data_IF_388722223978
#
_entry.id   IF_388722223978
#
_cell.length_a   1.000
_cell.length_b   1.000
_cell.length_c   1.000
_cell.angle_alpha   90.00
_cell.angle_beta   90.00
_cell.angle_gamma   90.00
#
_symmetry.space_group_name_H-M   'P 1'
#
loop_
_entity.id
_entity.type
_entity.pdbx_description
1 polymer ?
#
# COMPACT_ATOMS: atom_id res chain seq x y z
N UNK A 1 32.70 1.56 -22.61
CA UNK A 1 31.36 0.16 -21.53
C UNK A 1 31.58 0.33 -20.13
N UNK A 2 30.64 1.42 -19.07
CA UNK A 2 30.63 1.51 -17.81
C UNK A 2 28.94 1.51 -17.66
N UNK A 3 28.48 0.55 -17.00
CA UNK A 3 28.02 0.58 -15.97
C UNK A 3 26.50 1.50 -15.94
N UNK A 4 25.64 0.99 -16.83
CA UNK A 4 24.28 1.57 -16.31
C UNK A 4 23.09 1.00 -15.13
N UNK A 5 23.46 1.39 -14.01
CA UNK A 5 22.38 0.66 -13.07
C UNK A 5 21.41 2.20 -13.26
N UNK A 6 20.51 1.85 -14.12
CA UNK A 6 19.51 2.48 -14.25
C UNK A 6 17.96 1.87 -13.14
N UNK A 7 17.94 3.40 -11.95
CA UNK A 7 16.63 2.63 -11.00
C UNK A 7 15.33 3.34 -11.39
N UNK A 8 14.17 2.76 -11.35
CA UNK A 8 13.10 3.13 -11.52
C UNK A 8 12.21 3.18 -11.00
N UNK A 9 11.01 3.68 -10.88
CA UNK A 9 10.34 4.32 -9.96
C UNK A 9 8.91 3.86 -9.58
N UNK A 10 8.97 2.95 -8.36
CA UNK A 10 7.88 2.54 -8.22
C UNK A 10 7.27 2.59 -6.56
N UNK A 11 6.45 3.40 -6.76
CA UNK A 11 5.23 3.69 -5.38
C UNK A 11 6.35 4.53 -4.04
N UNK A 12 6.49 5.78 -4.33
CA UNK A 12 7.02 6.89 -3.46
C UNK A 12 7.12 6.32 -2.02
N UNK A 13 8.04 5.73 -1.81
CA UNK A 13 8.38 5.56 -0.65
C UNK A 13 8.99 3.69 0.03
N UNK A 14 8.51 3.17 -0.81
CA UNK A 14 9.29 1.56 -0.79
C UNK A 14 10.14 0.97 -1.79
N UNK A 15 10.93 2.10 -2.34
CA UNK A 15 11.84 1.50 -3.42
C UNK A 15 13.71 0.79 -3.24
N UNK A 16 13.52 0.39 -1.70
CA UNK A 16 15.07 -0.23 -1.68
C UNK A 16 15.00 -1.62 -1.12
N UNK A 17 13.40 -2.14 -1.67
CA UNK A 17 13.15 -3.75 -0.98
C UNK A 17 12.38 -4.82 -2.08
N UNK A 18 12.49 -4.31 -3.64
CA UNK A 18 12.68 -5.25 -4.31
C UNK A 18 13.62 -5.05 -5.67
N UNK A 19 14.45 -4.81 -5.60
CA UNK A 19 15.39 -4.79 -6.78
C UNK A 19 16.72 -5.53 -6.02
N UNK A 20 16.71 -7.18 -6.28
CA UNK A 20 17.80 -8.11 -6.11
C UNK A 20 16.65 -9.73 -6.30
N UNK A 21 16.92 -10.37 -7.45
CA UNK A 21 16.92 -11.95 -7.50
C UNK A 21 15.46 -12.19 -8.24
N UNK A 22 15.61 -11.80 -9.47
CA UNK A 22 14.73 -12.74 -10.19
C UNK A 22 16.12 -13.67 -10.91
N UNK A 23 16.13 -14.74 -10.00
CA UNK A 23 16.64 -15.70 -10.76
C UNK A 23 15.68 -17.10 -10.83
N UNK A 24 15.84 -17.74 -11.45
CA UNK A 24 14.78 -18.87 -11.88
C UNK A 24 16.07 -20.40 -11.33
N UNK A 25 15.20 -20.66 -9.64
CA UNK A 25 15.38 -22.01 -9.30
C UNK A 25 15.16 -23.12 -9.16
N UNK A 26 14.68 -24.38 -9.15
CA UNK A 26 14.01 -25.19 -9.96
C UNK A 26 13.82 -26.00 -8.36
N UNK A 27 12.59 -26.68 -8.10
CA UNK A 27 12.86 -27.20 -7.10
C UNK A 27 13.01 -28.52 -6.42
N UNK A 28 13.34 -28.30 -5.08
CA UNK A 28 13.35 -29.58 -4.52
C UNK A 28 12.69 -29.55 -3.84
N UNK A 29 11.89 -30.84 -2.71
CA UNK A 29 11.30 -31.32 -1.98
C UNK A 29 12.32 -31.31 -0.71
N UNK A 30 11.49 -30.66 0.70
CA UNK A 30 11.92 -31.58 2.16
C UNK A 30 11.05 -30.67 2.95
N UNK A 31 10.74 -31.68 3.72
CA UNK A 31 9.68 -31.43 4.51
C UNK A 31 10.09 -31.18 6.21
N UNK A 32 9.44 -30.18 7.14
CA UNK A 32 9.38 -30.17 8.03
C UNK A 32 8.60 -28.83 8.82
N UNK A 33 7.68 -30.29 9.86
CA UNK A 33 6.83 -29.26 10.49
C UNK A 33 7.51 -28.77 11.24
N UNK A 34 6.73 -27.55 11.74
CA UNK A 34 7.49 -26.40 13.07
C UNK A 34 6.04 -25.47 13.02
N UNK A 35 5.74 -25.67 14.43
CA UNK A 35 4.24 -25.32 14.89
C UNK A 35 4.74 -23.86 14.95
N UNK A 36 4.13 -22.52 14.27
CA UNK A 36 4.08 -21.15 14.81
C UNK A 36 3.21 -20.94 15.93
N UNK A 37 3.83 -20.17 16.99
CA UNK A 37 3.53 -19.53 18.36
C UNK A 37 2.28 -18.42 17.61
N UNK A 38 0.87 -19.20 18.34
CA UNK A 38 -0.29 -18.24 18.19
C UNK A 38 -0.04 -16.77 18.56
N UNK A 39 -0.59 -15.76 17.83
CA UNK A 39 -0.73 -14.71 18.62
C UNK A 39 -2.04 -14.28 19.51
N UNK A 40 -2.32 -14.48 20.24
CA UNK A 40 -3.55 -14.15 21.08
C UNK A 40 -4.31 -13.27 20.36
N UNK A 41 -6.18 -13.54 20.36
CA UNK A 41 -6.73 -12.88 19.60
C UNK A 41 -8.01 -12.17 20.66
N UNK A 42 -7.91 -11.21 20.84
CA UNK A 42 -8.68 -10.38 20.99
C UNK A 42 -9.71 -9.97 19.73
N UNK A 43 -10.83 -9.73 20.33
CA UNK A 43 -11.51 -9.16 18.54
C UNK A 43 -10.68 -7.80 17.63
N UNK A 44 -10.22 -9.03 16.77
CA UNK A 44 -9.30 -8.13 15.75
C UNK A 44 -9.69 -6.69 15.48
N UNK A 45 -8.99 -5.49 16.25
CA UNK A 45 -8.81 -4.22 15.86
C UNK A 45 -8.60 -4.24 14.42
N UNK A 46 -9.16 -2.81 13.89
CA UNK A 46 -9.21 -2.28 12.52
C UNK A 46 -7.73 -2.26 12.40
N UNK A 47 -6.70 -2.83 11.45
CA UNK A 47 -5.11 -2.93 11.31
C UNK A 47 -4.88 -0.46 10.97
N UNK A 48 -5.96 -0.19 10.90
CA UNK A 48 -5.70 0.99 10.41
C UNK A 48 -5.73 2.21 11.78
N UNK A 49 -6.26 1.35 13.04
CA UNK A 49 -6.37 1.58 14.00
C UNK A 49 -7.84 1.99 14.54
N UNK A 50 -8.55 2.31 13.07
CA UNK A 50 -9.83 2.12 13.52
C UNK A 50 -10.21 3.87 13.27
N UNK A 51 -11.46 4.30 12.63
CA UNK A 51 -12.28 5.76 12.93
C UNK A 51 -12.46 6.47 14.41
N UNK A 52 -12.65 5.32 15.43
CA UNK A 52 -12.29 5.22 16.61
C UNK A 52 -11.74 4.19 17.29
N UNK A 53 -10.95 4.63 17.87
CA UNK A 53 -9.33 3.82 18.42
C UNK A 53 -10.26 2.34 18.89
N UNK A 54 -9.64 1.27 18.24
CA UNK A 54 -9.89 -0.33 18.52
C UNK A 54 -11.48 -1.02 17.91
N UNK A 55 -11.71 0.39 16.92
CA UNK A 55 -13.12 -0.31 16.64
C UNK A 55 -12.52 -1.38 15.70
N UNK A 56 -13.61 -2.84 15.45
CA UNK A 56 -13.54 -4.05 14.96
C UNK A 56 -13.24 -3.81 13.66
N UNK A 57 -12.23 -4.38 12.64
CA UNK A 57 -12.44 -4.45 11.00
C UNK A 57 -13.75 -4.47 10.78
N UNK A 58 -14.44 -5.35 10.90
CA UNK A 58 -15.73 -5.91 9.94
C UNK A 58 -16.89 -4.21 10.46
N UNK A 59 -16.02 -3.24 11.00
CA UNK A 59 -16.90 -2.03 11.64
C UNK A 59 -16.89 -0.89 11.23
N UNK A 60 -15.00 -1.20 9.92
CA UNK A 60 -14.09 -0.44 10.22
C UNK A 60 -13.72 -0.25 8.18
N UNK A 61 -12.65 -1.53 8.15
CA UNK A 61 -12.56 -0.83 6.59
C UNK A 61 -13.56 -2.17 5.85
N UNK A 62 -13.84 -3.48 6.36
CA UNK A 62 -14.52 -4.55 5.71
C UNK A 62 -15.63 -3.94 4.89
N UNK A 63 -16.44 -2.65 5.55
CA UNK A 63 -17.56 -2.06 4.59
C UNK A 63 -16.75 -1.98 3.27
N UNK A 64 -15.94 -1.46 3.15
CA UNK A 64 -15.09 -0.67 1.88
C UNK A 64 -14.61 -1.66 1.22
N UNK A 65 -14.03 -2.66 1.75
CA UNK A 65 -13.41 -4.09 1.01
C UNK A 65 -14.45 -5.10 0.29
N UNK A 66 -15.13 -5.80 1.08
CA UNK A 66 -16.31 -6.75 0.59
C UNK A 66 -17.45 -5.93 0.75
N UNK A 67 -18.11 -5.02 1.48
CA UNK A 67 -19.33 -4.39 0.98
C UNK A 67 -20.06 -3.59 0.20
N UNK A 68 -18.87 -2.92 -0.70
CA UNK A 68 -19.49 -2.21 -1.74
C UNK A 68 -19.18 -0.83 -1.05
N UNK A 69 -19.59 -0.21 -0.06
CA UNK A 69 -19.27 0.80 0.33
C UNK A 69 -18.37 1.57 0.09
N UNK A 70 -18.00 3.08 -0.42
CA UNK A 70 -17.43 3.75 -0.54
C UNK A 70 -16.71 4.77 0.51
N UNK A 71 -15.47 4.65 0.65
CA UNK A 71 -14.60 5.46 1.50
C UNK A 71 -15.30 6.89 1.72
N UNK A 72 -16.18 7.76 3.03
CA UNK A 72 -16.58 9.04 2.53
C UNK A 72 -15.85 10.18 2.41
N UNK A 73 -14.52 10.18 3.18
CA UNK A 73 -13.51 11.06 2.97
C UNK A 73 -11.94 10.52 2.52
N UNK A 74 -11.19 11.34 1.92
CA UNK A 74 -9.77 11.12 1.73
C UNK A 74 -9.04 10.27 3.03
N UNK A 75 -9.13 10.35 4.04
CA UNK A 75 -8.61 10.02 5.11
C UNK A 75 -9.64 8.67 5.42
N UNK A 76 -10.33 8.28 4.63
CA UNK A 76 -11.15 7.35 5.30
C UNK A 76 -10.70 6.27 3.70
N UNK A 77 -10.25 6.66 3.13
CA UNK A 77 -9.82 6.06 2.14
C UNK A 77 -8.74 5.71 2.04
N UNK A 78 -7.66 6.58 2.54
CA UNK A 78 -6.41 6.03 2.66
C UNK A 78 -6.43 4.70 4.04
N UNK A 79 -6.86 4.98 5.19
CA UNK A 79 -6.81 4.49 6.39
C UNK A 79 -7.63 2.86 5.66
N UNK A 80 -8.06 2.78 5.06
CA UNK A 80 -8.94 1.13 4.19
C UNK A 80 -7.63 0.56 2.98
N UNK A 81 -7.26 1.57 2.27
CA UNK A 81 -6.00 0.98 1.59
C UNK A 81 -4.82 0.72 2.42
N UNK A 82 -4.71 1.40 3.56
CA UNK A 82 -3.56 0.88 4.74
C UNK A 82 -3.73 -0.64 5.60
N UNK A 83 -5.21 -1.02 5.80
CA UNK A 83 -5.90 -1.95 6.18
C UNK A 83 -5.98 -3.52 5.01
N UNK A 84 -5.86 -2.77 3.64
CA UNK A 84 -6.16 -3.51 2.98
C UNK A 84 -4.48 -4.30 1.87
N UNK A 85 -3.38 -3.60 2.56
CA UNK A 85 -2.26 -4.15 2.18
C UNK A 85 -1.95 -4.90 3.61
N UNK A 86 -2.54 -4.77 4.75
CA UNK A 86 -2.54 -5.75 6.04
C UNK A 86 -3.12 -6.93 5.51
N UNK A 87 -4.07 -6.46 4.93
CA UNK A 87 -5.26 -7.89 4.48
C UNK A 87 -4.51 -8.76 3.29
N UNK A 88 -4.27 -7.76 2.41
CA UNK A 88 -3.26 -8.84 1.59
C UNK A 88 -4.78 -8.27 0.26
N UNK A 89 -5.81 -7.56 0.16
CA UNK A 89 -6.51 -6.92 -0.56
C UNK A 89 -6.42 -6.14 -1.99
N UNK A 90 -5.59 -6.59 -2.62
CA UNK A 90 -4.75 -5.99 -4.00
C UNK A 90 -5.91 -5.91 -4.58
N UNK A 91 -6.90 -6.38 -5.30
CA UNK A 91 -8.20 -5.82 -6.11
C UNK A 91 -8.66 -4.59 -5.39
N UNK A 92 -9.02 -4.54 -4.13
CA UNK A 92 -9.01 -2.77 -3.60
C UNK A 92 -7.99 -2.07 -3.82
N UNK A 93 -6.95 -2.18 -3.68
CA UNK A 93 -6.01 -1.73 -3.67
C UNK A 93 -5.81 -0.71 -5.01
N UNK A 94 -5.96 -1.62 -6.30
CA UNK A 94 -6.39 -1.38 -7.77
C UNK A 94 -7.13 -0.58 -8.36
N UNK A 95 -8.22 -1.20 -7.54
CA UNK A 95 -9.57 -0.22 -8.09
C UNK A 95 -9.36 1.34 -7.40
N UNK A 96 -9.22 1.52 -6.32
CA UNK A 96 -9.11 2.70 -5.61
C UNK A 96 -7.67 3.89 -5.88
N UNK A 97 -7.00 3.25 -6.90
CA UNK A 97 -5.48 3.89 -7.45
C UNK A 97 -6.23 4.74 -8.82
N UNK A 98 -5.99 5.49 -8.76
CA UNK A 98 -6.02 6.44 -10.49
C UNK A 98 -5.31 6.11 -11.28
N UNK A 99 -6.03 6.59 -12.72
CA UNK A 99 -5.14 5.99 -14.02
C UNK A 99 -4.06 7.32 -14.01
N UNK A 100 -3.95 8.05 -13.48
CA UNK A 100 -2.82 9.25 -13.38
C UNK A 100 -1.65 8.87 -12.45
N UNK A 101 -2.21 7.65 -11.11
CA UNK A 101 -1.18 7.75 -10.54
C UNK A 101 0.42 7.19 -11.41
N UNK A 102 1.45 7.31 -11.01
CA UNK A 102 2.62 7.22 -11.53
C UNK A 102 2.87 5.09 -12.09
N UNK A 103 2.34 4.80 -11.05
CA UNK A 103 2.19 3.29 -11.02
C UNK A 103 1.13 2.32 -11.63
N UNK A 104 0.18 3.13 -12.01
CA UNK A 104 -1.19 2.38 -12.42
C UNK A 104 -1.22 2.32 -14.26
N UNK A 105 -0.11 2.19 -14.79
CA UNK A 105 0.55 1.60 -16.00
C UNK A 105 1.44 0.95 -16.17
N UNK A 106 1.91 0.51 -14.92
CA UNK A 106 2.92 -0.50 -14.38
C UNK A 106 4.04 -0.01 -14.95
N UNK A 107 5.31 -0.81 -14.19
CA UNK A 107 6.84 0.15 -14.48
C UNK A 107 7.10 -0.65 -15.90
N UNK A 108 7.81 0.30 -16.60
CA UNK A 108 8.54 -0.27 -18.24
C UNK A 108 10.07 -0.05 -17.97
N UNK A 109 10.40 -0.93 -18.93
CA UNK A 109 11.94 -0.87 -19.07
C UNK A 109 12.19 0.35 -19.84
N UNK A 110 13.61 0.69 -20.05
CA UNK A 110 14.06 1.69 -21.03
C UNK A 110 13.66 1.05 -22.58
N UNK A 111 13.10 0.10 -22.81
CA UNK A 111 12.86 -0.62 -23.96
C UNK A 111 11.34 -0.83 -24.44
N UNK A 112 10.86 -0.22 -23.37
CA UNK A 112 9.17 0.22 -23.55
C UNK A 112 8.64 -1.18 -22.89
N UNK A 113 9.16 -2.17 -22.54
CA UNK A 113 8.61 -3.61 -22.37
C UNK A 113 8.34 -3.25 -20.51
N UNK A 114 6.90 -4.01 -20.43
CA UNK A 114 6.61 -4.17 -18.90
C UNK A 114 7.07 -4.92 -18.33
N UNK A 115 7.87 -4.27 -17.36
CA UNK A 115 8.87 -4.76 -16.27
C UNK A 115 7.46 -5.49 -14.97
N UNK A 116 6.75 -5.01 -14.91
CA UNK A 116 5.71 -4.89 -14.04
C UNK A 116 4.31 -4.35 -13.86
N UNK A 117 3.27 -5.29 -13.85
CA UNK A 117 1.69 -4.55 -13.72
C UNK A 117 1.80 -3.80 -12.22
N UNK A 118 0.91 -2.84 -12.52
CA UNK A 118 0.58 -2.38 -10.59
C UNK A 118 0.19 -3.53 -9.48
N UNK A 119 -0.68 -4.35 -9.97
CA UNK A 119 -1.31 -5.58 -9.28
C UNK A 119 -0.32 -6.28 -8.77
N UNK A 120 0.74 -6.76 -9.61
CA UNK A 120 2.17 -7.42 -9.04
C UNK A 120 2.94 -6.58 -7.91
N UNK A 121 2.70 -5.23 -8.09
CA UNK A 121 3.96 -4.29 -7.42
C UNK A 121 3.36 -4.48 -6.44
N UNK A 122 1.91 -4.15 -6.24
CA UNK A 122 1.08 -4.14 -5.03
C UNK A 122 1.57 -5.98 -4.36
N UNK A 123 0.90 -6.43 -5.19
CA UNK A 123 1.61 -8.24 -3.92
C UNK A 123 2.74 -8.40 -3.81
N UNK A 124 3.73 -8.05 -4.66
CA UNK A 124 5.08 -8.09 -3.92
C UNK A 124 5.49 -7.25 -2.38
N UNK A 125 4.41 -5.98 -2.38
CA UNK A 125 4.83 -5.17 -1.57
C UNK A 125 3.72 -5.52 0.05
N UNK A 126 2.90 -6.53 -0.68
CA UNK A 126 2.02 -6.93 0.49
C UNK A 126 2.78 -8.03 1.47
N UNK A 127 3.36 -8.87 -0.12
CA UNK A 127 4.10 -10.19 0.25
C UNK A 127 5.58 -10.41 1.20
N UNK A 128 6.31 -8.79 0.92
CA UNK A 128 6.89 -8.71 1.93
C UNK A 128 7.49 -7.65 2.73
N UNK A 129 6.32 -7.03 2.85
CA UNK A 129 6.12 -6.33 3.91
C UNK A 129 5.21 -6.68 4.93
N UNK A 130 6.02 -6.27 6.12
CA UNK A 130 4.70 -6.83 7.24
C UNK A 130 4.61 -5.39 8.19
N UNK A 131 3.36 -4.64 8.22
CA UNK A 131 3.01 -3.58 8.22
C UNK A 131 2.45 -3.62 9.75
N UNK A 132 3.31 -3.00 10.43
CA UNK A 132 3.25 -2.64 12.14
C UNK A 132 2.29 -1.50 12.89
N UNK A 133 1.82 -0.61 12.25
CA UNK A 133 0.90 0.39 12.30
C UNK A 133 0.83 1.37 11.68
N UNK A 134 0.01 2.29 11.64
CA UNK A 134 -0.67 3.45 11.13
C UNK A 134 -0.71 4.57 11.99
N UNK A 135 -0.55 5.87 11.40
CA UNK A 135 -0.91 7.24 12.71
C UNK A 135 -0.85 8.31 10.93
N UNK A 136 -2.44 8.57 11.43
CA UNK A 136 -2.57 9.79 10.66
C UNK A 136 -2.02 11.28 11.50
N UNK A 137 -1.08 12.02 10.82
CA UNK A 137 -0.52 13.36 11.29
C UNK A 137 -1.36 14.26 10.68
N UNK A 138 -1.83 14.48 9.62
CA UNK A 138 -2.70 15.52 9.19
C UNK A 138 -3.91 15.36 8.29
N UNK A 139 -4.41 16.10 7.83
CA UNK A 139 -5.63 15.90 6.39
C UNK A 139 -6.06 17.34 6.24
N UNK A 140 -5.85 17.33 5.10
CA UNK A 140 -6.38 18.56 4.44
C UNK A 140 -6.82 18.17 3.28
N UNK A 141 -8.25 19.24 3.42
CA UNK A 141 -9.44 18.78 2.31
C UNK A 141 -9.59 17.52 2.92
N UNK A 142 -10.61 17.32 1.49
CA UNK A 142 -11.11 15.40 1.69
C UNK A 142 -12.51 15.39 2.24
N UNK A 143 -13.23 16.09 2.15
CA UNK A 143 -14.29 15.86 3.09
C UNK A 143 -15.55 15.52 2.30
N UNK A 144 -16.62 15.62 2.55
CA UNK A 144 -17.80 15.67 1.67
C UNK A 144 -18.20 16.98 0.82
N UNK A 145 -18.23 17.42 -0.10
CA UNK A 145 -17.56 18.32 -1.24
C UNK A 145 -16.68 18.67 -1.43
N UNK A 146 -15.37 17.82 -1.31
CA UNK A 146 -14.10 18.46 -1.56
C UNK A 146 -14.02 17.64 -2.80
N UNK A 147 -13.72 18.27 -4.30
CA UNK A 147 -12.83 17.65 -5.05
C UNK A 147 -11.62 16.98 -5.03
N UNK A 148 -10.79 17.38 -4.24
CA UNK A 148 -9.21 17.13 -3.59
C UNK A 148 -9.57 16.45 -1.86
N UNK A 149 -7.91 16.10 -1.72
CA UNK A 149 -7.45 15.70 -0.17
C UNK A 149 -6.58 15.24 -0.23
N UNK A 150 -5.61 15.79 0.92
CA UNK A 150 -4.48 15.40 1.39
C UNK A 150 -4.41 14.85 2.65
N UNK A 151 -3.51 13.16 2.77
CA UNK A 151 -3.41 13.14 3.83
C UNK A 151 -2.03 12.46 4.63
N UNK A 152 -1.64 12.99 5.32
CA UNK A 152 -0.17 13.04 5.89
C UNK A 152 -0.05 11.97 6.80
N UNK A 153 1.13 10.90 6.96
CA UNK A 153 0.63 9.89 8.21
C UNK A 153 2.02 9.15 7.97
N UNK A 154 2.28 8.42 9.05
CA UNK A 154 3.43 7.63 9.09
C UNK A 154 3.01 5.90 9.16
N UNK A 155 3.60 5.32 8.82
CA UNK A 155 3.28 4.04 8.84
C UNK A 155 4.95 2.89 9.37
N UNK A 156 4.83 2.06 10.20
CA UNK A 156 6.21 1.58 10.52
C UNK A 156 5.53 -0.08 9.88
N UNK A 157 6.45 -0.30 9.45
CA UNK A 157 6.79 -1.97 8.64
C UNK A 157 8.27 -2.53 8.74
N UNK A 158 8.36 -3.91 8.78
CA UNK A 158 9.25 -4.37 8.51
C UNK A 158 9.64 -5.59 6.98
N UNK A 159 10.70 -5.22 6.14
CA UNK A 159 10.51 -5.78 5.08
C UNK A 159 11.35 -7.75 4.71
N UNK A 160 10.74 -8.66 4.77
CA UNK A 160 11.51 -9.60 5.06
C UNK A 160 12.57 -10.09 3.26
N UNK A 161 13.51 -10.56 3.70
CA UNK A 161 14.32 -11.37 2.84
C UNK A 161 15.24 -9.72 1.61
N UNK A 162 15.85 -9.03 2.40
CA UNK A 162 16.94 -7.52 2.13
C UNK A 162 18.07 -8.58 2.28
N UNK A 163 18.09 -9.43 0.67
CA UNK A 163 19.26 -9.87 0.31
C UNK A 163 20.70 -8.80 0.27
N UNK A 164 21.51 -8.82 0.86
CA UNK A 164 22.82 -8.21 0.81
C UNK A 164 23.46 -7.75 2.32
N UNK A 165 22.31 -7.54 3.50
CA UNK A 165 22.79 -7.21 4.51
C UNK A 165 22.40 -8.40 6.03
N UNK A 166 22.50 -9.95 5.58
CA UNK A 166 22.17 -10.74 6.83
C UNK A 166 23.15 -10.89 7.18
N UNK A 167 23.83 -10.02 8.22
CA UNK A 167 24.38 -10.21 9.78
C UNK A 167 23.60 -11.45 10.08
N UNK A 168 24.12 -12.80 10.48
CA UNK A 168 23.69 -13.82 10.68
C UNK A 168 23.77 -13.43 12.25
N UNK A 169 22.25 -13.45 12.72
CA UNK A 169 21.27 -13.11 13.89
C UNK A 169 20.46 -12.26 14.23
N UNK A 170 20.82 -11.01 13.15
CA UNK A 170 20.00 -9.53 13.12
C UNK A 170 18.75 -9.95 12.56
N UNK A 171 17.68 -9.74 13.42
CA UNK A 171 16.35 -9.39 13.02
C UNK A 171 16.19 -7.97 12.15
N UNK A 172 15.28 -7.77 10.97
CA UNK A 172 15.18 -7.08 9.99
C UNK A 172 14.40 -5.86 11.21
N UNK A 173 15.49 -5.03 11.68
CA UNK A 173 14.70 -3.51 12.11
C UNK A 173 13.60 -3.00 11.36
N UNK A 174 12.44 -2.88 12.26
CA UNK A 174 11.00 -1.76 11.79
C UNK A 174 12.12 -0.94 11.16
N UNK A 175 11.43 -0.24 10.12
CA UNK A 175 11.74 0.84 8.96
C UNK A 175 10.07 1.51 9.42
N UNK A 176 10.08 2.84 9.08
CA UNK A 176 9.18 4.15 9.25
C UNK A 176 9.25 4.62 7.95
N UNK A 177 7.99 5.00 7.16
CA UNK A 177 7.85 5.86 5.99
C UNK A 177 6.87 6.97 6.56
N UNK A 178 7.54 8.04 6.49
CA UNK A 178 5.97 9.46 6.47
C UNK A 178 5.78 9.27 4.95
N UNK A 179 4.78 9.60 4.55
CA UNK A 179 3.97 10.12 3.62
C UNK A 179 2.81 11.28 3.38
N UNK A 180 3.13 12.33 2.41
CA UNK A 180 1.52 13.04 2.07
C UNK A 180 1.29 12.30 0.34
N UNK A 181 0.00 11.86 0.67
CA UNK A 181 -0.36 11.15 -0.01
C UNK A 181 -1.47 12.15 -0.47
N UNK A 182 -1.99 12.53 -1.99
CA UNK A 182 -2.91 12.95 -2.61
C UNK A 182 -4.03 12.57 -3.32
N UNK A 183 -5.23 12.36 -3.09
CA UNK A 183 -6.65 12.02 -2.90
C UNK A 183 -7.72 13.09 -4.09
N UNK A 184 -8.45 12.15 -4.98
CA UNK A 184 -9.24 12.89 -5.85
C UNK A 184 -10.50 12.40 -5.75
N UNK A 185 -11.58 13.18 -5.77
CA UNK A 185 -13.05 12.51 -5.91
C UNK A 185 -13.78 12.08 -7.33
N UNK A 186 -13.60 11.00 -7.94
CA UNK A 186 -14.20 11.22 -9.13
C UNK A 186 -15.52 10.92 -9.39
N UNK A 187 -16.45 11.94 -9.92
CA UNK A 187 -17.47 11.88 -9.95
C UNK A 187 -18.35 10.44 -10.40
N UNK A 188 -19.32 9.99 -10.26
CA UNK A 188 -20.25 8.83 -11.03
C UNK A 188 -20.13 9.39 -12.40
N UNK A 189 -20.20 8.06 -13.34
CA UNK A 189 -20.65 8.33 -14.84
C UNK A 189 -22.28 8.33 -14.67
N UNK A 190 -22.65 9.73 -15.21
CA UNK A 190 -24.55 9.86 -15.39
C UNK A 190 -24.81 8.38 -15.42
N UNK A 191 -25.54 7.94 -15.09
CA UNK A 191 -26.80 6.65 -15.31
C UNK A 191 -26.58 5.99 -13.77
N UNK A 192 -26.70 6.15 -12.48
CA UNK A 192 -26.38 5.71 -11.18
C UNK A 192 -28.47 6.23 -10.65
N UNK A 193 -29.22 5.60 -11.14
CA UNK A 193 -30.24 5.92 -10.95
C UNK A 193 -30.70 5.71 -9.31
N UNK A 194 -30.25 5.31 -8.88
CA UNK A 194 -30.31 4.95 -7.17
C UNK A 194 -29.98 6.38 -6.57
N UNK A 195 -30.13 7.03 -6.81
CA UNK A 195 -29.75 8.75 -6.27
C UNK A 195 -28.85 8.51 -4.99
N UNK A 196 -27.57 8.15 -5.51
CA UNK A 196 -26.02 8.11 -4.81
C UNK A 196 -25.24 9.26 -5.82
N UNK A 197 -25.64 10.32 -5.40
CA UNK A 197 -24.67 11.17 -5.85
C UNK A 197 -22.99 11.92 -5.32
N UNK A 198 -22.32 10.66 -4.54
CA UNK A 198 -21.13 11.02 -4.36
C UNK A 198 -20.37 10.32 -4.83
N UNK A 199 -19.64 11.23 -6.13
CA UNK A 199 -18.48 10.51 -6.90
C UNK A 199 -17.46 9.48 -5.85
N UNK A 200 -16.56 8.75 -5.75
CA UNK A 200 -15.34 8.07 -5.09
C UNK A 200 -14.40 8.51 -4.91
N UNK A 201 -13.74 8.33 -4.36
CA UNK A 201 -12.15 8.90 -3.37
C UNK A 201 -11.07 8.03 -4.88
N UNK A 202 -10.28 8.75 -5.29
CA UNK A 202 -9.19 7.61 -5.34
C UNK A 202 -7.86 7.99 -5.59
N UNK A 203 -7.18 7.67 -4.94
CA UNK A 203 -5.21 7.34 -4.89
C UNK A 203 -4.72 7.92 -5.91
N UNK A 204 -4.29 9.30 -6.03
CA UNK A 204 -3.64 10.29 -7.23
C UNK A 204 -2.21 9.78 -7.06
N UNK A 205 -1.53 9.73 -6.07
CA UNK A 205 0.05 10.14 -5.39
C UNK A 205 0.38 10.10 -4.21
N UNK A 206 1.58 9.91 -4.13
CA UNK A 206 2.26 10.23 -2.70
C UNK A 206 3.66 10.88 -2.71
N UNK A 207 4.06 11.63 -1.66
CA UNK A 207 5.52 11.83 -1.74
C UNK A 207 5.83 11.82 -0.45
N UNK A 208 7.02 11.20 -0.18
CA UNK A 208 7.83 10.54 1.06
C UNK A 208 8.33 11.75 1.62
N UNK A 209 8.64 11.79 3.03
CA UNK A 209 9.46 12.51 3.58
C UNK A 209 10.17 12.16 4.17
N UNK A 210 11.76 12.57 4.32
CA UNK A 210 13.08 11.77 5.13
C UNK A 210 14.03 11.71 4.29
N UNK A 211 15.26 11.73 4.75
CA UNK A 211 16.74 11.64 4.59
C UNK A 211 17.19 10.24 3.90
N UNK A 212 17.32 10.31 2.65
CA UNK A 212 17.16 8.63 1.97
C UNK A 212 16.78 8.83 0.63
N UNK A 213 15.66 9.47 0.07
CA UNK A 213 14.93 9.82 -1.49
C UNK A 213 15.25 10.66 -2.20
N UNK A 214 16.69 10.33 -2.41
CA UNK A 214 17.79 11.14 -3.18
C UNK A 214 17.06 10.39 -4.37
N UNK A 215 16.28 11.37 -5.67
CA UNK A 215 15.67 11.08 -6.79
C UNK A 215 17.10 11.01 -7.67
N UNK A 216 17.67 10.08 -8.26
CA UNK A 216 18.81 9.70 -9.30
C UNK A 216 17.82 8.68 -9.93
#
# INVERSE_FOLDING_TARGET
GVSGRRVVACASGVRRIAALGAAKSKKRAGGGFGSKPAATEGPACCPCGGGAAGTPYKKCCAPYHDGGALPPTAEALMRSRYSAFVKKKIKYLVETTHEEHPGAKGMRLDNGEIQSTLAEDLKATCDKCVFLGLEVLETKGGLEGDAEGEVYFETKFTVAGQRGFRQRGKKEAPQSLRERSRFVRVEASEGSDDGTPLGRWLYREGTPEGEGYKAN
#
